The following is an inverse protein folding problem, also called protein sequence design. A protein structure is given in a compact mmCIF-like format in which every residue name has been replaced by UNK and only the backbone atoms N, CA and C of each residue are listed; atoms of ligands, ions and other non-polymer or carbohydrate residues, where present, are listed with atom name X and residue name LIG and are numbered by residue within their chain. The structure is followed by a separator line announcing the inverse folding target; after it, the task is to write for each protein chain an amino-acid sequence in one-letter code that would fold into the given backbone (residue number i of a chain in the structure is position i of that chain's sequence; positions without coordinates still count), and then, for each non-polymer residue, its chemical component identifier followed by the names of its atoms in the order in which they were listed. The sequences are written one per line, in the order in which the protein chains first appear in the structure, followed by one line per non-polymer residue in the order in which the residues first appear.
data_IF_185986110354
#
_entry.id   IF_185986110354
#
_cell.length_a   1.000
_cell.length_b   1.000
_cell.length_c   1.000
_cell.angle_alpha   90.00
_cell.angle_beta   90.00
_cell.angle_gamma   90.00
#
_symmetry.space_group_name_H-M   'P 1'
#
loop_
_entity.id
_entity.type
_entity.pdbx_description
1 polymer ?
#
# COMPACT_ATOMS: atom_id res chain seq x y z
N UNK A 1 87.47 55.76 -66.51
CA UNK A 1 86.71 56.94 -68.00
C UNK A 1 85.62 56.96 -67.69
N UNK A 2 85.06 58.15 -68.56
CA UNK A 2 83.39 58.17 -68.62
C UNK A 2 82.83 58.56 -68.04
N UNK A 3 82.51 59.47 -67.51
CA UNK A 3 81.18 59.89 -67.50
C UNK A 3 80.14 59.86 -69.00
N UNK A 4 78.68 59.64 -68.58
CA UNK A 4 77.79 60.17 -69.64
C UNK A 4 76.97 60.97 -68.90
N UNK A 5 76.14 61.65 -69.46
CA UNK A 5 75.34 62.62 -68.91
C UNK A 5 74.15 62.29 -69.31
N UNK A 6 73.13 62.62 -68.41
CA UNK A 6 71.64 63.40 -68.78
C UNK A 6 70.36 63.76 -68.13
N UNK A 7 69.72 64.41 -67.51
CA UNK A 7 69.17 65.91 -68.47
C UNK A 7 68.27 66.19 -67.22
N UNK A 8 68.03 67.78 -67.07
CA UNK A 8 67.14 68.45 -66.03
C UNK A 8 65.50 67.95 -66.72
N UNK A 9 64.60 68.11 -65.64
CA UNK A 9 63.27 68.24 -66.27
C UNK A 9 62.53 68.43 -65.00
N UNK A 10 62.10 69.34 -64.37
CA UNK A 10 60.71 69.79 -63.64
C UNK A 10 59.65 69.35 -63.43
N UNK A 11 59.12 69.10 -62.01
CA UNK A 11 57.97 69.42 -61.85
C UNK A 11 56.84 68.50 -61.72
N UNK A 12 56.65 67.67 -60.52
CA UNK A 12 55.49 67.80 -59.76
C UNK A 12 55.50 67.55 -58.69
N UNK A 13 54.81 68.13 -57.41
CA UNK A 13 54.14 67.98 -55.89
C UNK A 13 53.90 66.47 -55.66
N UNK A 14 53.71 65.31 -54.72
CA UNK A 14 53.00 64.70 -54.39
C UNK A 14 52.79 64.88 -52.92
N UNK A 15 52.06 65.15 -52.16
CA UNK A 15 52.22 64.95 -50.85
C UNK A 15 52.40 63.52 -49.89
N UNK A 16 52.80 63.25 -48.95
CA UNK A 16 53.39 62.55 -48.28
C UNK A 16 52.55 61.80 -47.91
N UNK A 17 52.56 60.35 -48.60
CA UNK A 17 51.37 59.39 -47.38
C UNK A 17 51.56 58.78 -46.50
N UNK A 18 50.53 59.09 -45.61
CA UNK A 18 50.42 58.98 -44.05
C UNK A 18 50.25 57.32 -44.06
N UNK A 19 51.15 56.67 -43.27
CA UNK A 19 50.84 55.09 -43.05
C UNK A 19 49.26 55.33 -42.05
N UNK A 20 48.61 54.86 -42.23
CA UNK A 20 47.45 54.73 -41.86
C UNK A 20 47.16 53.41 -40.55
N UNK A 21 47.10 53.97 -39.68
CA UNK A 21 47.68 52.91 -38.43
C UNK A 21 46.39 52.03 -38.65
N UNK A 22 45.75 50.88 -38.21
CA UNK A 22 44.55 50.39 -38.43
C UNK A 22 43.83 51.25 -37.06
N UNK A 23 42.67 50.91 -37.51
CA UNK A 23 41.41 51.37 -36.03
C UNK A 23 41.38 50.84 -35.13
N UNK A 24 41.80 51.64 -33.94
CA UNK A 24 41.58 50.95 -32.51
C UNK A 24 40.03 50.48 -32.25
N UNK A 25 39.36 49.89 -33.31
CA UNK A 25 38.15 49.53 -33.22
C UNK A 25 38.69 47.79 -33.36
N UNK A 26 39.23 46.59 -33.56
CA UNK A 26 39.06 45.72 -33.84
C UNK A 26 39.58 45.33 -32.89
N UNK A 27 40.61 45.55 -31.80
CA UNK A 27 40.98 44.93 -30.72
C UNK A 27 40.14 44.79 -29.83
N UNK A 28 38.77 45.64 -29.36
CA UNK A 28 37.87 45.68 -28.50
C UNK A 28 36.52 45.09 -28.80
N UNK A 29 36.75 44.89 -30.44
CA UNK A 29 35.82 43.58 -30.89
C UNK A 29 36.20 42.17 -30.95
N UNK A 30 37.26 41.86 -30.68
CA UNK A 30 37.84 40.30 -30.47
C UNK A 30 38.29 40.25 -29.23
N UNK A 31 38.36 41.33 -28.42
CA UNK A 31 38.33 40.89 -26.68
C UNK A 31 36.94 40.52 -26.52
N UNK A 32 35.70 41.40 -27.03
CA UNK A 32 34.21 41.30 -26.64
C UNK A 32 33.44 39.33 -26.98
N UNK A 33 33.88 39.07 -28.63
CA UNK A 33 34.05 37.89 -29.31
C UNK A 33 34.18 36.94 -27.82
N UNK A 34 35.81 36.60 -27.23
CA UNK A 34 36.74 36.23 -26.45
C UNK A 34 35.99 36.07 -25.70
N UNK A 35 35.56 37.06 -24.79
CA UNK A 35 34.71 37.54 -23.59
C UNK A 35 33.24 36.27 -23.80
N UNK A 36 32.52 37.05 -24.54
CA UNK A 36 31.24 36.39 -25.05
C UNK A 36 31.73 35.03 -25.28
N UNK A 37 32.37 34.27 -25.94
CA UNK A 37 32.59 33.19 -26.12
C UNK A 37 32.84 31.96 -24.39
N UNK A 38 34.03 32.74 -23.81
CA UNK A 38 34.62 31.82 -22.79
C UNK A 38 33.03 32.38 -21.70
N UNK A 39 32.35 33.11 -21.54
CA UNK A 39 31.23 32.87 -20.79
C UNK A 39 30.13 32.12 -21.03
N UNK A 40 30.33 31.97 -22.43
CA UNK A 40 29.30 30.79 -23.16
C UNK A 40 29.56 29.42 -22.93
N UNK A 41 31.27 29.38 -22.67
CA UNK A 41 31.36 28.50 -22.12
C UNK A 41 31.29 27.86 -20.83
N UNK A 42 31.80 28.73 -20.50
CA UNK A 42 31.11 28.38 -18.47
C UNK A 42 29.85 28.60 -18.35
N UNK A 43 29.26 29.33 -19.26
CA UNK A 43 27.38 28.66 -19.22
C UNK A 43 26.83 27.12 -19.45
N UNK A 44 27.68 26.52 -20.63
CA UNK A 44 27.28 25.62 -21.16
C UNK A 44 28.11 24.24 -20.56
N UNK A 45 29.29 24.82 -19.47
CA UNK A 45 30.08 23.32 -18.73
C UNK A 45 29.25 23.25 -17.40
N UNK A 46 29.11 25.12 -17.00
CA UNK A 46 28.88 25.21 -15.46
C UNK A 46 27.04 24.58 -15.40
N UNK A 47 26.53 24.85 -15.99
CA UNK A 47 24.68 24.75 -16.01
C UNK A 47 24.95 22.57 -15.66
N UNK A 48 25.20 22.25 -16.34
CA UNK A 48 25.31 21.07 -16.06
C UNK A 48 26.14 20.13 -14.97
N UNK A 49 26.96 20.97 -14.65
CA UNK A 49 27.57 20.59 -13.03
C UNK A 49 27.20 20.83 -11.95
N UNK A 50 26.65 22.08 -11.99
CA UNK A 50 25.76 22.69 -10.96
C UNK A 50 24.65 21.67 -10.66
N UNK A 51 23.66 21.43 -11.67
CA UNK A 51 22.63 20.65 -11.94
C UNK A 51 23.25 19.22 -11.20
N UNK A 52 24.41 18.48 -11.33
CA UNK A 52 25.29 17.61 -10.99
C UNK A 52 25.07 17.49 -9.53
N UNK A 53 25.67 18.70 -9.17
CA UNK A 53 26.30 18.82 -7.73
C UNK A 53 24.72 19.30 -7.23
N UNK A 54 23.74 19.72 -7.45
CA UNK A 54 22.61 20.08 -7.02
C UNK A 54 21.73 18.57 -6.38
N UNK A 55 21.90 17.61 -7.90
CA UNK A 55 20.98 16.49 -7.72
C UNK A 55 22.18 15.35 -6.91
N UNK A 56 23.18 15.79 -6.82
CA UNK A 56 24.05 14.93 -5.80
C UNK A 56 24.13 15.24 -4.76
N UNK A 57 24.29 16.52 -3.74
CA UNK A 57 23.36 17.12 -2.62
C UNK A 57 22.31 16.42 -2.15
N UNK A 58 21.30 16.44 -3.28
CA UNK A 58 19.97 16.16 -2.93
C UNK A 58 20.43 14.17 -2.44
N UNK A 59 21.03 13.81 -3.59
CA UNK A 59 21.10 12.25 -3.28
C UNK A 59 21.93 12.03 -1.88
N UNK A 60 23.03 12.88 -1.87
CA UNK A 60 23.10 12.10 -0.26
C UNK A 60 22.85 12.91 0.84
N UNK A 61 22.06 13.91 0.77
CA UNK A 61 20.97 14.48 2.07
C UNK A 61 20.12 13.48 1.64
N UNK A 62 19.15 12.88 0.91
CA UNK A 62 18.31 11.58 0.41
C UNK A 62 18.94 9.91 1.42
N UNK A 63 20.07 9.74 1.16
CA UNK A 63 20.72 8.84 1.58
C UNK A 63 20.97 8.99 3.49
N UNK A 64 21.55 10.08 3.33
CA UNK A 64 22.09 9.91 4.91
C UNK A 64 20.07 10.23 5.78
N UNK A 65 18.88 10.88 5.11
CA UNK A 65 18.02 10.61 6.23
C UNK A 65 17.72 9.18 5.23
N UNK A 66 18.45 8.60 5.02
CA UNK A 66 17.88 6.96 4.97
C UNK A 66 16.54 6.71 3.98
N UNK A 67 16.01 7.80 2.88
CA UNK A 67 15.07 7.66 2.43
C UNK A 67 15.69 7.07 0.79
N UNK A 68 16.97 6.65 1.03
CA UNK A 68 17.63 5.74 0.10
C UNK A 68 18.35 4.90 0.37
N UNK A 69 18.40 3.71 0.22
CA UNK A 69 20.01 2.64 0.25
C UNK A 69 20.98 3.10 -0.53
N UNK A 70 22.33 2.75 0.63
CA UNK A 70 23.63 3.32 -0.25
C UNK A 70 24.06 2.49 -1.47
N UNK A 71 24.00 0.98 -1.10
CA UNK A 71 23.78 -0.22 -1.76
C UNK A 71 22.78 -0.53 -2.27
N UNK A 72 22.30 -0.88 -3.69
CA UNK A 72 21.01 -1.79 -4.34
C UNK A 72 21.26 -3.12 -3.48
N UNK A 73 19.67 -2.97 -2.62
CA UNK A 73 19.92 -4.27 -2.04
C UNK A 73 19.23 -5.39 -3.32
N UNK A 74 20.28 -6.50 -3.52
CA UNK A 74 19.90 -7.37 -4.32
C UNK A 74 18.88 -7.89 -3.83
N UNK A 75 17.58 -8.34 -4.83
CA UNK A 75 16.72 -8.85 -4.84
C UNK A 75 16.87 -10.02 -4.75
N UNK A 76 16.83 -10.76 -3.27
CA UNK A 76 16.59 -11.74 -3.37
C UNK A 76 15.27 -12.29 -3.74
N UNK A 77 15.66 -13.12 -5.48
CA UNK A 77 15.10 -13.47 -6.17
C UNK A 77 14.54 -14.59 -5.74
N UNK A 78 13.39 -15.07 -5.01
CA UNK A 78 12.73 -15.97 -5.07
C UNK A 78 12.28 -16.19 -6.55
N UNK A 79 12.51 -17.03 -7.61
CA UNK A 79 11.82 -16.76 -8.56
C UNK A 79 11.13 -18.27 -8.37
N UNK A 80 9.80 -17.36 -8.11
CA UNK A 80 8.58 -18.21 -7.85
C UNK A 80 8.46 -18.43 -9.58
N UNK A 81 8.66 -19.55 -10.01
CA UNK A 81 8.14 -20.00 -11.10
C UNK A 81 6.91 -19.71 -11.70
N UNK A 82 6.02 -18.45 -11.09
CA UNK A 82 4.55 -18.33 -11.27
C UNK A 82 3.86 -18.41 -12.58
N UNK A 83 3.01 -19.25 -13.00
CA UNK A 83 2.42 -19.00 -13.99
C UNK A 83 1.54 -17.56 -14.28
N UNK A 84 1.44 -17.60 -16.12
CA UNK A 84 0.60 -16.08 -15.81
C UNK A 84 -0.40 -15.59 -15.20
N UNK A 85 -0.73 -14.60 -14.27
CA UNK A 85 -2.29 -14.37 -13.32
C UNK A 85 -3.08 -14.38 -14.04
N UNK A 86 -3.25 -14.31 -15.78
CA UNK A 86 -4.55 -14.29 -16.61
C UNK A 86 -4.73 -16.00 -16.93
N UNK A 87 -4.27 -16.73 -16.58
CA UNK A 87 -4.81 -17.62 -16.14
C UNK A 87 -6.03 -18.11 -15.69
N UNK A 88 -5.32 -17.78 -14.75
CA UNK A 88 -6.60 -18.03 -13.64
C UNK A 88 -7.53 -17.17 -13.83
N UNK A 89 -8.05 -16.48 -14.83
CA UNK A 89 -9.39 -15.80 -14.97
C UNK A 89 -10.11 -17.18 -15.89
N UNK A 90 -9.45 -17.89 -16.09
CA UNK A 90 -10.07 -18.81 -17.26
C UNK A 90 -10.17 -20.09 -16.37
N UNK A 91 -10.32 -20.08 -15.01
CA UNK A 91 -10.48 -21.12 -13.81
C UNK A 91 -9.95 -22.17 -13.14
N UNK A 92 -8.72 -22.04 -13.58
CA UNK A 92 -8.11 -22.81 -13.44
C UNK A 92 -6.70 -22.72 -12.51
N UNK A 93 -6.95 -22.83 -11.16
CA UNK A 93 -6.34 -22.07 -10.00
C UNK A 93 -5.22 -23.15 -9.88
N UNK A 94 -4.95 -24.22 -10.65
CA UNK A 94 -3.65 -24.96 -10.08
C UNK A 94 -2.30 -23.76 -9.74
N UNK A 95 -1.86 -24.48 -8.87
CA UNK A 95 -0.56 -24.16 -8.29
C UNK A 95 -0.67 -22.22 -7.90
N UNK A 96 -1.78 -21.79 -8.00
CA UNK A 96 -2.00 -20.30 -7.22
C UNK A 96 -1.07 -20.23 -6.24
N UNK A 97 -1.70 -21.05 -5.31
CA UNK A 97 -1.13 -20.64 -4.03
C UNK A 97 -0.14 -22.18 -3.43
N UNK A 98 0.20 -22.92 -4.75
CA UNK A 98 1.33 -23.85 -4.25
C UNK A 98 2.61 -22.82 -3.85
N UNK A 99 3.55 -23.87 -2.62
CA UNK A 99 4.42 -23.33 -2.31
C UNK A 99 4.36 -21.64 -1.65
N UNK A 100 3.60 -21.33 -1.90
CA UNK A 100 3.20 -19.77 -1.23
C UNK A 100 2.68 -19.93 0.34
N UNK A 101 3.84 -19.19 1.01
CA UNK A 101 3.83 -19.00 2.32
C UNK A 101 3.31 -18.13 2.77
N UNK A 102 1.43 -17.73 3.23
CA UNK A 102 0.39 -17.26 3.84
C UNK A 102 1.31 -16.35 4.91
N UNK A 103 1.45 -14.60 4.82
CA UNK A 103 1.85 -13.82 6.01
C UNK A 103 0.28 -12.57 6.11
N UNK A 104 0.66 -12.06 7.13
CA UNK A 104 -0.29 -11.10 7.67
C UNK A 104 -0.26 -10.00 7.21
N UNK A 105 0.30 -10.03 5.65
CA UNK A 105 -0.63 -9.08 4.59
C UNK A 105 -1.84 -8.26 4.74
N UNK A 106 -2.07 -7.23 4.50
CA UNK A 106 -3.39 -6.82 4.08
C UNK A 106 -2.74 -5.83 2.76
N UNK A 107 -3.48 -6.34 1.27
CA UNK A 107 -3.72 -5.93 0.24
C UNK A 107 -4.40 -4.57 -0.32
N UNK A 108 -4.49 -3.72 0.28
CA UNK A 108 -4.88 -2.19 0.46
C UNK A 108 -5.17 -1.99 -1.05
N UNK A 109 -5.86 -1.39 -1.17
CA UNK A 109 -6.79 -1.22 -2.55
C UNK A 109 -6.59 -2.30 -3.38
N UNK A 110 -7.08 -3.32 -3.25
CA UNK A 110 -6.70 -4.87 -4.47
C UNK A 110 -7.12 -4.69 -5.77
N UNK A 111 -8.39 -4.11 -5.59
CA UNK A 111 -9.11 -4.01 -6.93
C UNK A 111 -8.30 -3.15 -7.82
N UNK A 112 -7.20 -2.18 -7.53
CA UNK A 112 -6.58 -1.32 -8.33
C UNK A 112 -5.20 -2.18 -9.20
N UNK A 113 -4.63 -3.67 -8.32
CA UNK A 113 -4.35 -4.49 -9.36
C UNK A 113 -4.13 -4.52 -10.57
N UNK A 114 -3.36 -5.46 -11.10
CA UNK A 114 -3.80 -5.79 -12.39
C UNK A 114 -4.60 -6.96 -12.59
N UNK A 115 -4.23 -7.67 -11.77
CA UNK A 115 -5.09 -8.96 -11.10
C UNK A 115 -5.48 -9.07 -10.30
N UNK A 116 -6.79 -8.29 -9.51
CA UNK A 116 -7.36 -8.32 -8.57
C UNK A 116 -7.18 -9.65 -7.75
N UNK A 117 -6.95 -9.78 -6.35
CA UNK A 117 -7.38 -11.58 -5.67
C UNK A 117 -6.05 -12.34 -5.57
N UNK A 118 -5.89 -12.66 -7.26
CA UNK A 118 -4.62 -13.33 -7.59
C UNK A 118 -3.60 -13.42 -7.06
N UNK A 119 -3.37 -11.46 -7.18
CA UNK A 119 -2.01 -11.01 -7.53
C UNK A 119 -1.34 -11.27 -5.73
N UNK A 120 -2.68 -9.97 -4.67
CA UNK A 120 -2.64 -10.96 -3.19
C UNK A 120 -2.33 -12.40 -2.80
N UNK A 121 -3.13 -13.27 -3.02
CA UNK A 121 -2.99 -14.60 -2.68
C UNK A 121 -1.45 -15.11 -3.58
N UNK A 122 -0.81 -14.45 -4.46
CA UNK A 122 0.02 -15.19 -4.86
C UNK A 122 1.30 -14.78 -4.27
N UNK A 123 1.42 -13.42 -3.50
CA UNK A 123 2.18 -12.93 -2.34
C UNK A 123 1.83 -13.54 -1.59
N UNK A 124 0.50 -14.37 -0.93
CA UNK A 124 0.84 -14.66 0.76
C UNK A 124 -0.01 -14.06 1.24
N UNK A 125 -0.44 -12.41 0.76
CA UNK A 125 -1.54 -11.99 1.88
C UNK A 125 -2.95 -12.81 2.35
N UNK A 126 -3.08 -12.53 3.29
CA UNK A 126 -4.48 -13.33 4.08
C UNK A 126 -5.16 -12.36 4.39
N UNK A 127 -4.93 -10.93 3.46
CA UNK A 127 -6.10 -9.84 3.60
C UNK A 127 -6.16 -9.27 2.15
N UNK A 128 -7.01 -8.70 1.99
CA UNK A 128 -7.52 -8.07 0.80
C UNK A 128 -9.01 -7.18 0.84
N UNK A 129 -8.43 -6.30 0.01
CA UNK A 129 -9.83 -4.91 0.51
C UNK A 129 -10.65 -4.69 -0.64
N UNK A 130 -12.38 -4.87 -0.57
CA UNK A 130 -13.37 -4.35 -1.60
C UNK A 130 -13.96 -2.67 -1.35
N UNK A 131 -13.64 -1.97 -2.39
CA UNK A 131 -14.43 -0.77 -2.13
C UNK A 131 -15.63 -0.76 -2.46
N UNK A 132 -17.20 -0.80 -1.96
CA UNK A 132 -18.08 -1.14 -2.69
C UNK A 132 -19.04 -0.14 -2.49
N UNK A 133 -19.49 -0.07 -3.37
CA UNK A 133 -20.50 1.36 -3.85
C UNK A 133 -21.75 0.48 -4.13
N UNK A 134 -22.89 1.09 -3.88
CA UNK A 134 -24.58 0.54 -4.19
C UNK A 134 -25.21 2.25 -4.65
N UNK A 135 -25.99 1.19 -5.97
CA UNK A 135 -26.95 2.78 -6.40
C UNK A 135 -28.25 2.18 -6.55
N UNK A 136 -29.20 3.39 -5.98
CA UNK A 136 -30.54 2.96 -6.36
C UNK A 136 -30.80 2.00 -7.13
N UNK A 137 -30.57 2.93 -8.81
CA UNK A 137 -30.80 2.28 -9.94
C UNK A 137 -30.76 1.07 -10.33
N UNK A 138 -29.40 0.14 -9.57
CA UNK A 138 -28.16 -1.44 -9.80
C UNK A 138 -28.61 -1.28 -8.56
N UNK A 139 -29.93 -1.58 -7.35
CA UNK A 139 -29.78 -1.83 -6.80
C UNK A 139 -29.01 -3.48 -5.52
N UNK A 140 -29.36 -3.93 -6.94
CA UNK A 140 -29.02 -5.77 -7.26
C UNK A 140 -27.67 -5.73 -7.04
N UNK A 141 -26.88 -4.97 -7.78
CA UNK A 141 -25.40 -4.57 -7.75
C UNK A 141 -24.35 -4.28 -7.06
N UNK A 142 -23.42 -4.63 -6.64
CA UNK A 142 -22.38 -3.68 -5.80
C UNK A 142 -21.39 -3.71 -6.78
N UNK A 143 -21.11 -2.30 -7.01
CA UNK A 143 -19.83 -1.90 -7.68
C UNK A 143 -18.54 -1.62 -6.95
N UNK A 144 -17.33 -2.00 -7.10
CA UNK A 144 -16.00 -2.19 -6.55
C UNK A 144 -15.08 -0.95 -7.50
N UNK A 145 -14.68 -0.32 -6.19
CA UNK A 145 -13.56 0.84 -6.87
C UNK A 145 -13.27 1.81 -5.88
N UNK A 146 -12.29 2.56 -5.75
CA UNK A 146 -12.16 3.46 -4.48
C UNK A 146 -13.03 4.91 -4.96
N UNK A 147 -13.27 5.15 -5.90
CA UNK A 147 -14.20 6.52 -6.63
C UNK A 147 -14.95 6.17 -7.32
N UNK A 148 -16.10 6.89 -7.48
CA UNK A 148 -17.39 6.33 -8.56
C UNK A 148 -16.53 6.42 -9.91
N UNK A 149 -15.80 7.35 -10.30
CA UNK A 149 -15.17 7.70 -11.27
C UNK A 149 -14.66 6.36 -11.91
N UNK A 150 -14.04 5.53 -10.81
CA UNK A 150 -13.21 4.24 -11.08
C UNK A 150 -14.19 2.96 -11.58
N UNK A 151 -15.33 3.46 -11.47
CA UNK A 151 -16.06 2.20 -11.19
C UNK A 151 -16.52 1.64 -12.67
N UNK A 152 -16.91 0.35 -13.21
CA UNK A 152 -16.49 -0.12 -14.79
C UNK A 152 -18.08 -1.08 -14.16
N UNK A 153 -19.35 -1.37 -15.02
CA UNK A 153 -20.37 -2.24 -14.84
C UNK A 153 -20.05 -3.76 -14.61
N UNK A 154 -18.56 -4.17 -14.85
CA UNK A 154 -18.40 -5.62 -14.83
C UNK A 154 -17.35 -5.90 -13.96
N UNK A 155 -16.92 -4.96 -13.10
CA UNK A 155 -16.63 -4.89 -11.58
C UNK A 155 -17.20 -4.76 -10.60
N UNK A 156 -17.68 -5.68 -10.46
CA UNK A 156 -18.77 -6.12 -8.88
C UNK A 156 -18.37 -7.02 -7.95
N UNK A 157 -18.99 -7.07 -7.05
CA UNK A 157 -18.04 -7.30 -5.57
C UNK A 157 -18.14 -9.21 -5.71
N UNK A 158 -19.09 -9.47 -6.44
CA UNK A 158 -19.63 -11.11 -7.18
C UNK A 158 -18.56 -11.40 -7.79
N UNK A 159 -18.30 -10.64 -9.52
CA UNK A 159 -17.04 -10.80 -9.89
C UNK A 159 -15.57 -10.87 -9.46
N UNK A 160 -15.13 -9.98 -8.71
CA UNK A 160 -14.17 -9.94 -8.36
C UNK A 160 -13.60 -10.47 -7.38
N UNK A 161 -14.43 -10.76 -6.15
CA UNK A 161 -14.09 -11.33 -5.17
C UNK A 161 -14.81 -12.61 -4.61
N UNK A 162 -16.09 -12.46 -4.31
CA UNK A 162 -17.01 -13.43 -4.36
C UNK A 162 -16.83 -15.12 -4.80
N UNK A 163 -17.20 -14.84 -6.26
CA UNK A 163 -17.06 -15.62 -7.09
C UNK A 163 -15.54 -16.24 -7.68
N UNK A 164 -14.68 -15.63 -7.22
CA UNK A 164 -13.37 -16.28 -7.36
C UNK A 164 -12.99 -17.32 -6.22
N UNK A 165 -12.68 -16.55 -5.06
CA UNK A 165 -12.74 -16.99 -3.88
C UNK A 165 -13.59 -18.08 -3.56
N UNK A 166 -14.99 -18.02 -4.07
CA UNK A 166 -15.66 -19.70 -3.83
C UNK A 166 -14.86 -20.25 -4.87
N UNK A 167 -14.72 -20.53 -6.01
CA UNK A 167 -14.27 -21.15 -6.76
C UNK A 167 -12.88 -22.12 -6.37
N UNK A 168 -11.65 -20.88 -6.02
CA UNK A 168 -10.64 -21.41 -5.25
C UNK A 168 -10.45 -22.42 -4.33
N UNK A 169 -11.49 -21.89 -3.38
CA UNK A 169 -11.73 -22.75 -2.30
C UNK A 169 -13.07 -24.18 -2.67
N UNK A 170 -13.61 -24.52 -3.66
CA UNK A 170 -14.15 -25.20 -4.53
C UNK A 170 -13.03 -26.26 -4.42
N UNK A 171 -11.93 -25.89 -5.36
CA UNK A 171 -10.80 -25.90 -5.85
C UNK A 171 -10.41 -27.42 -4.63
N UNK A 172 -9.51 -26.60 -3.79
CA UNK A 172 -9.32 -27.34 -3.00
C UNK A 172 -9.80 -28.22 -1.91
N UNK A 173 -11.30 -28.07 -2.04
CA UNK A 173 -11.83 -29.13 -1.31
C UNK A 173 -12.93 -29.98 -2.18
N UNK A 174 -12.57 -30.53 -3.63
CA UNK A 174 -12.89 -31.17 -4.44
C UNK A 174 -12.42 -32.57 -4.32
N UNK A 175 -12.89 -33.17 -4.01
CA UNK A 175 -12.23 -34.87 -3.64
C UNK A 175 -11.66 -35.41 -5.00
N UNK A 176 -10.15 -35.79 -5.04
CA UNK A 176 -9.27 -36.40 -6.05
C UNK A 176 -10.13 -37.87 -5.69
N UNK A 177 -11.17 -38.37 -6.63
CA UNK A 177 -12.08 -39.55 -6.59
C UNK A 177 -11.60 -40.98 -6.52
N UNK A 178 -10.43 -40.93 -7.84
CA UNK A 178 -9.87 -42.27 -7.71
C UNK A 178 -8.72 -42.34 -6.54
N UNK A 179 -8.22 -41.36 -6.33
CA UNK A 179 -7.36 -41.29 -5.21
C UNK A 179 -7.05 -40.70 -3.87
N UNK A 180 -8.76 -40.32 -3.15
CA UNK A 180 -8.81 -40.11 -1.86
C UNK A 180 -9.84 -40.81 -1.44
N UNK A 181 -9.83 -41.27 -0.34
CA UNK A 181 -11.15 -42.03 0.19
C UNK A 181 -11.73 -41.14 1.37
N UNK A 182 -12.56 -40.00 1.21
CA UNK A 182 -13.03 -38.80 1.97
C UNK A 182 -12.35 -39.14 3.29
N UNK A 183 -12.01 -38.38 4.07
CA UNK A 183 -11.21 -38.44 5.65
C UNK A 183 -12.31 -37.26 5.67
N UNK A 184 -13.05 -37.31 6.53
CA UNK A 184 -14.32 -36.71 7.25
C UNK A 184 -13.75 -35.81 8.43
N UNK A 185 -12.58 -34.49 8.11
CA UNK A 185 -13.00 -33.70 9.20
C UNK A 185 -13.95 -32.53 9.29
N UNK A 186 -14.67 -32.72 8.37
CA UNK A 186 -15.71 -31.58 8.49
C UNK A 186 -15.34 -30.36 8.06
N UNK A 187 -13.71 -29.49 8.59
CA UNK A 187 -12.90 -28.25 8.17
C UNK A 187 -13.02 -28.59 6.58
N UNK A 188 -12.96 -27.21 6.63
CA UNK A 188 -12.80 -27.21 4.87
C UNK A 188 -11.23 -26.45 4.66
N UNK A 189 -10.65 -26.77 3.51
CA UNK A 189 -9.45 -26.63 3.70
C UNK A 189 -9.54 -25.13 2.93
N UNK A 190 -8.83 -23.81 3.26
CA UNK A 190 -8.65 -23.31 3.15
C UNK A 190 -7.93 -22.47 1.70
N UNK A 191 -7.24 -21.22 1.36
CA UNK A 191 -6.93 -20.83 0.06
C UNK A 191 -5.52 -21.29 -0.36
N UNK A 192 -4.93 -21.33 0.73
CA UNK A 192 -3.03 -21.48 1.32
C UNK A 192 -2.97 -23.05 1.02
N UNK A 193 -1.98 -23.43 0.17
CA UNK A 193 -2.23 -25.22 0.21
C UNK A 193 -0.81 -25.63 0.86
N UNK A 194 0.41 -24.54 1.63
CA UNK A 194 1.16 -24.70 2.58
C UNK A 194 0.34 -24.79 4.13
N UNK A 195 -0.69 -23.78 4.10
CA UNK A 195 -1.30 -23.96 5.38
C UNK A 195 -2.89 -23.54 5.01
N UNK A 196 -3.56 -24.82 5.24
CA UNK A 196 -5.02 -25.25 4.95
C UNK A 196 -6.04 -24.54 6.22
N UNK A 197 -5.63 -24.12 7.17
CA UNK A 197 -6.58 -23.56 8.60
C UNK A 197 -6.25 -21.95 8.09
N UNK A 198 -5.42 -21.25 7.44
CA UNK A 198 -5.55 -19.72 7.10
C UNK A 198 -6.62 -19.36 6.83
N UNK A 199 -6.85 -18.33 7.24
CA UNK A 199 -8.57 -17.98 6.88
C UNK A 199 -7.79 -16.41 5.52
N UNK A 200 -8.35 -16.73 4.51
CA UNK A 200 -8.47 -14.97 3.74
C UNK A 200 -9.83 -14.13 4.36
N UNK A 201 -8.77 -12.98 4.74
CA UNK A 201 -9.41 -11.89 5.29
C UNK A 201 -10.26 -11.04 4.07
N UNK A 202 -11.58 -11.01 3.75
CA UNK A 202 -12.07 -9.78 2.74
C UNK A 202 -12.73 -9.19 3.28
N UNK A 203 -11.87 -7.36 3.65
CA UNK A 203 -12.31 -6.26 4.22
C UNK A 203 -13.53 -6.10 2.89
N UNK A 204 -14.30 -4.99 2.96
CA UNK A 204 -15.28 -4.48 2.49
C UNK A 204 -15.70 -3.17 3.17
N UNK A 205 -14.91 -2.21 2.37
CA UNK A 205 -15.17 -0.68 3.05
C UNK A 205 -16.21 -0.32 2.00
N UNK A 206 -17.44 0.01 3.35
CA UNK A 206 -18.58 0.93 2.60
C UNK A 206 -18.71 2.17 2.02
N UNK A 207 -18.48 2.63 0.96
CA UNK A 207 -18.29 3.65 0.54
C UNK A 207 -19.65 4.60 0.42
N UNK A 208 -20.73 4.44 0.56
CA UNK A 208 -21.89 4.72 0.97
C UNK A 208 -22.64 4.79 2.04
N UNK A 209 -24.13 4.63 1.98
CA UNK A 209 -24.58 4.54 2.77
C UNK A 209 -24.87 3.12 2.59
N UNK A 210 -24.26 2.80 4.50
CA UNK A 210 -24.22 1.49 5.18
C UNK A 210 -25.39 0.43 5.56
N UNK A 211 -26.65 1.42 5.73
CA UNK A 211 -27.59 0.76 5.97
C UNK A 211 -28.23 0.08 5.15
N UNK A 212 -28.07 0.91 3.64
CA UNK A 212 -28.71 0.20 2.35
C UNK A 212 -27.68 -0.90 2.01
N UNK A 213 -26.36 -0.65 2.18
CA UNK A 213 -24.84 -2.14 1.69
C UNK A 213 -25.33 -3.08 2.40
N UNK A 214 -25.45 -2.71 3.85
CA UNK A 214 -25.22 -4.12 4.18
C UNK A 214 -26.06 -5.57 4.21
N UNK A 215 -27.15 -5.21 3.89
CA UNK A 215 -28.04 -6.24 3.50
C UNK A 215 -27.67 -6.39 1.96
N UNK A 216 -27.22 -5.66 1.30
CA UNK A 216 -27.08 -6.51 -0.21
C UNK A 216 -25.94 -7.52 -0.05
N UNK A 217 -24.81 -6.45 0.53
CA UNK A 217 -23.33 -7.20 0.97
C UNK A 217 -23.45 -8.80 1.27
N UNK A 218 -24.69 -9.19 2.69
CA UNK A 218 -24.68 -10.30 3.66
C UNK A 218 -25.67 -11.14 2.61
N UNK A 219 -26.42 -10.68 1.31
CA UNK A 219 -27.03 -11.62 0.18
C UNK A 219 -25.81 -12.01 -0.49
N UNK A 220 -25.06 -11.07 -1.22
CA UNK A 220 -23.94 -11.53 -2.26
C UNK A 220 -23.04 -12.40 -1.45
N UNK A 221 -23.12 -13.05 -0.44
CA UNK A 221 -21.89 -13.43 0.90
C UNK A 221 -22.55 -14.81 0.73
N UNK A 222 -24.15 -14.90 0.46
CA UNK A 222 -24.77 -16.02 0.87
C UNK A 222 -24.09 -17.59 0.04
N UNK A 223 -23.66 -17.43 -1.40
CA UNK A 223 -23.29 -18.87 -1.65
C UNK A 223 -21.96 -19.27 -1.66
N UNK A 224 -21.24 -18.15 -0.40
CA UNK A 224 -20.00 -18.38 0.63
C UNK A 224 -20.71 -19.28 1.50
N UNK A 225 -21.46 -18.56 2.15
CA UNK A 225 -22.37 -19.09 3.34
C UNK A 225 -22.64 -20.50 3.09
N UNK A 226 -23.77 -20.65 2.08
CA UNK A 226 -24.71 -22.05 2.13
C UNK A 226 -23.21 -23.33 1.70
N UNK A 227 -21.85 -23.11 1.25
CA UNK A 227 -21.04 -24.03 1.43
C UNK A 227 -20.21 -24.03 2.55
N UNK A 228 -20.26 -23.62 3.73
CA UNK A 228 -19.78 -23.62 4.83
C UNK A 228 -18.39 -22.83 4.80
N UNK A 229 -18.22 -21.75 3.65
CA UNK A 229 -16.96 -21.01 3.72
C UNK A 229 -16.49 -20.33 4.43
N UNK A 230 -17.41 -19.51 5.62
CA UNK A 230 -17.56 -18.36 5.89
C UNK A 230 -17.01 -18.59 7.67
N UNK A 231 -16.08 -17.78 8.40
CA UNK A 231 -15.97 -17.89 9.78
C UNK A 231 -16.88 -16.91 10.30
N UNK A 232 -18.06 -17.62 11.30
CA UNK A 232 -19.41 -16.85 12.06
C UNK A 232 -19.23 -17.16 13.25
N UNK A 233 -20.18 -16.71 13.84
CA UNK A 233 -20.15 -16.51 15.38
C UNK A 233 -21.67 -17.29 15.64
N UNK A 234 -21.75 -18.18 16.21
CA UNK A 234 -22.56 -19.13 16.28
C UNK A 234 -23.43 -18.89 17.57
N UNK A 235 -23.53 -17.45 18.04
CA UNK A 235 -24.59 -17.51 19.53
C UNK A 235 -23.50 -17.72 20.91
N UNK A 236 -22.31 -18.33 20.56
CA UNK A 236 -21.66 -18.30 21.88
C UNK A 236 -20.22 -18.40 21.61
N UNK A 237 -19.16 -18.73 20.31
CA UNK A 237 -17.83 -18.94 19.93
C UNK A 237 -18.00 -18.53 18.41
N UNK A 238 -16.79 -18.21 18.03
CA UNK A 238 -16.45 -17.95 16.35
C UNK A 238 -15.80 -19.22 15.91
N UNK A 239 -16.80 -19.36 14.96
CA UNK A 239 -16.33 -21.18 14.15
C UNK A 239 -15.44 -20.72 13.02
N UNK A 240 -14.85 -20.73 12.76
CA UNK A 240 -13.45 -20.74 11.40
C UNK A 240 -13.76 -21.28 10.08
N UNK A 241 -13.49 -20.22 9.42
CA UNK A 241 -14.04 -21.05 7.77
C UNK A 241 -12.96 -20.62 6.97
N UNK A 242 -12.68 -21.14 6.00
CA UNK A 242 -11.49 -20.08 5.07
C UNK A 242 -11.67 -19.00 4.60
N UNK A 243 -12.52 -18.30 4.72
CA UNK A 243 -13.30 -16.91 4.25
C UNK A 243 -13.55 -16.35 5.77
N UNK A 244 -13.09 -14.94 6.08
CA UNK A 244 -13.29 -14.46 7.10
C UNK A 244 -13.97 -12.16 6.50
N UNK A 245 -15.04 -12.86 6.80
CA UNK A 245 -15.75 -11.36 6.39
C UNK A 245 -15.67 -10.22 7.40
N UNK A 246 -14.64 -8.99 6.93
CA UNK A 246 -14.71 -7.55 7.46
C UNK A 246 -15.40 -6.52 6.78
N UNK A 247 -16.38 -5.46 7.74
CA UNK A 247 -17.24 -4.48 7.08
C UNK A 247 -16.38 -3.20 8.01
N UNK A 248 -16.35 -2.46 7.20
CA UNK A 248 -15.24 -0.81 7.40
C UNK A 248 -15.97 -0.01 6.66
N UNK A 249 -15.36 1.38 7.05
CA UNK A 249 -15.92 2.53 6.59
C UNK A 249 -17.32 2.79 7.35
N UNK A 250 -18.50 3.16 6.47
CA UNK A 250 -19.55 3.72 6.78
C UNK A 250 -20.37 1.92 7.05
N UNK A 251 -20.07 1.34 7.38
CA UNK A 251 -20.40 -0.19 7.94
C UNK A 251 -21.52 -0.08 9.26
N UNK A 252 -22.69 -0.51 9.38
CA UNK A 252 -23.19 0.49 10.71
C UNK A 252 -23.45 -1.45 11.46
N UNK A 253 -22.70 -0.80 12.97
CA UNK A 253 -22.21 -1.77 13.77
C UNK A 253 -23.56 -2.16 14.23
N UNK A 254 -24.89 -1.44 14.29
CA UNK A 254 -26.21 -1.83 14.87
C UNK A 254 -26.64 -3.03 14.16
N UNK A 255 -26.22 -3.16 12.76
CA UNK A 255 -27.22 -3.98 11.70
C UNK A 255 -25.90 -5.15 11.90
N UNK A 256 -24.74 -5.03 11.94
CA UNK A 256 -23.80 -6.24 12.46
C UNK A 256 -23.80 -7.08 13.46
N UNK A 257 -24.24 -6.73 14.42
CA UNK A 257 -24.41 -6.76 15.81
C UNK A 257 -25.90 -7.43 16.35
N UNK A 258 -26.74 -7.24 15.28
CA UNK A 258 -28.08 -6.89 15.38
C UNK A 258 -28.66 -8.67 16.00
N UNK A 259 -28.05 -9.61 14.87
CA UNK A 259 -28.46 -11.08 15.40
C UNK A 259 -27.40 -11.76 16.42
N UNK A 260 -27.50 -11.75 17.49
CA UNK A 260 -27.24 -12.37 18.60
C UNK A 260 -27.22 -14.01 18.23
N UNK A 261 -27.79 -14.78 17.05
CA UNK A 261 -27.00 -16.48 17.26
C UNK A 261 -26.31 -16.74 15.79
N UNK A 262 -26.75 -15.82 14.74
CA UNK A 262 -25.29 -15.92 13.72
C UNK A 262 -25.25 -15.10 13.25
N UNK A 263 -23.79 -14.51 13.05
CA UNK A 263 -22.84 -13.60 11.77
C UNK A 263 -21.90 -13.69 11.38
N UNK A 264 -21.69 -13.25 9.97
CA UNK A 264 -20.54 -14.11 9.06
C UNK A 264 -20.06 -12.80 8.61
N UNK A 265 -20.26 -11.61 8.97
CA UNK A 265 -19.62 -10.41 9.06
C UNK A 265 -19.28 -9.79 10.26
N UNK A 266 -18.25 -9.66 10.28
CA UNK A 266 -17.52 -8.72 11.61
C UNK A 266 -16.84 -7.50 11.47
N UNK A 267 -16.81 -7.11 12.42
CA UNK A 267 -16.55 -5.13 12.53
C UNK A 267 -15.37 -4.99 12.16
N UNK A 268 -14.55 -3.74 11.52
CA UNK A 268 -13.59 -3.22 11.71
C UNK A 268 -13.64 -2.14 12.95
N UNK A 269 -13.29 -2.45 14.09
CA UNK A 269 -13.29 -1.55 15.17
C UNK A 269 -12.73 -0.45 14.81
N UNK A 270 -12.39 0.42 15.78
CA UNK A 270 -11.40 2.19 15.64
C UNK A 270 -10.73 1.87 16.94
N UNK A 271 -9.71 1.55 16.23
CA UNK A 271 -8.24 0.99 16.70
C UNK A 271 -7.90 2.32 17.99
N UNK A 272 -8.38 3.66 17.49
CA UNK A 272 -7.55 4.48 18.10
C UNK A 272 -8.45 5.01 19.46
N UNK A 273 -9.94 4.31 19.15
CA UNK A 273 -10.99 4.86 20.29
C UNK A 273 -10.59 3.32 21.79
N UNK A 274 -9.40 2.10 21.57
CA UNK A 274 -9.96 1.55 22.29
C UNK A 274 -8.84 1.70 22.64
N UNK A 275 -9.29 1.98 24.37
CA UNK A 275 -8.52 2.25 25.65
C UNK A 275 -8.07 0.85 26.01
N UNK A 276 -6.69 0.61 26.64
CA UNK A 276 -6.26 -0.68 27.70
C UNK A 276 -6.92 -0.56 28.76
N UNK A 277 -7.60 -1.84 29.21
CA UNK A 277 -9.04 -2.42 29.52
C UNK A 277 -8.42 -2.05 31.41
N UNK A 278 -7.06 -1.59 31.48
CA UNK A 278 -6.54 -1.15 32.84
C UNK A 278 -6.79 0.22 33.28
N UNK A 279 -7.55 1.11 31.99
CA UNK A 279 -7.63 2.57 31.95
C UNK A 279 -8.94 3.22 31.89
N UNK A 280 -10.02 2.19 32.07
CA UNK A 280 -11.26 2.37 31.99
C UNK A 280 -11.60 3.56 32.68
N UNK A 281 -11.06 4.91 32.83
CA UNK A 281 -12.00 5.88 33.53
C UNK A 281 -12.91 6.53 32.79
N UNK A 282 -14.43 6.31 33.20
CA UNK A 282 -16.03 6.76 32.81
C UNK A 282 -15.89 7.99 31.87
N UNK A 283 -14.99 8.31 31.04
CA UNK A 283 -14.84 9.75 30.58
C UNK A 283 -14.23 9.38 29.35
N UNK A 284 -14.76 9.87 27.85
CA UNK A 284 -15.17 10.56 26.72
C UNK A 284 -16.13 9.62 25.98
N UNK A 285 -17.77 10.13 25.81
CA UNK A 285 -18.14 10.24 24.64
C UNK A 285 -17.94 11.32 23.79
N UNK A 286 -17.01 10.84 22.98
CA UNK A 286 -16.13 11.60 21.58
C UNK A 286 -17.76 11.23 20.39
N UNK A 287 -18.20 12.64 20.49
CA UNK A 287 -19.27 12.55 19.31
C UNK A 287 -18.05 12.08 17.92
N UNK A 288 -18.13 11.33 17.56
CA UNK A 288 -17.67 11.13 16.24
C UNK A 288 -19.09 10.64 15.34
N UNK A 289 -19.93 11.74 14.99
CA UNK A 289 -20.48 11.14 13.79
C UNK A 289 -19.70 11.05 11.93
N UNK A 290 -19.94 9.73 11.35
CA UNK A 290 -19.41 9.59 10.51
C UNK A 290 -17.40 8.83 10.02
N UNK A 291 -17.64 7.83 9.24
CA UNK A 291 -16.38 7.56 8.85
C UNK A 291 -15.87 6.04 9.86
N UNK A 292 -15.01 5.04 9.49
CA UNK A 292 -14.44 3.66 9.67
C UNK A 292 -15.06 3.86 10.96
N UNK A 293 -15.42 2.61 11.98
CA UNK A 293 -15.57 2.31 12.99
C UNK A 293 -16.38 2.85 13.98
N UNK A 294 -17.15 4.11 13.16
CA UNK A 294 -18.14 4.67 14.22
C UNK A 294 -20.10 4.63 13.68
N UNK A 295 -19.89 4.68 12.67
CA UNK A 295 -21.45 4.19 12.02
C UNK A 295 -22.22 2.91 12.73
N UNK A 296 -23.27 3.23 13.48
CA UNK A 296 -24.16 2.79 14.48
C UNK A 296 -23.75 2.45 15.65
N UNK A 297 -22.66 3.11 15.87
CA UNK A 297 -22.32 2.84 17.49
C UNK A 297 -22.72 3.85 18.48
N UNK A 298 -22.44 3.56 20.07
CA UNK A 298 -23.34 4.33 20.79
C UNK A 298 -22.30 4.45 21.90
N UNK A 299 -22.26 5.00 22.86
CA UNK A 299 -21.15 5.34 24.03
C UNK A 299 -21.12 4.18 24.64
N UNK A 300 -21.75 3.03 24.35
CA UNK A 300 -21.98 1.80 25.14
C UNK A 300 -21.38 0.28 24.65
N UNK A 301 -21.20 0.65 22.90
CA UNK A 301 -20.58 -0.16 22.24
C UNK A 301 -19.07 -0.63 22.72
N UNK A 302 -19.22 -2.03 22.44
CA UNK A 302 -18.03 -2.99 22.75
C UNK A 302 -17.64 -3.48 21.89
N UNK A 303 -15.86 -4.18 21.63
CA UNK A 303 -15.90 -4.45 20.48
C UNK A 303 -14.89 -5.24 21.08
N UNK A 304 -14.89 -6.79 20.87
CA UNK A 304 -14.03 -7.60 21.40
C UNK A 304 -14.71 -9.19 20.08
N UNK A 305 -13.61 -10.41 20.20
CA UNK A 305 -13.59 -11.18 19.09
C UNK A 305 -15.20 -11.68 18.72
N UNK A 306 -16.27 -11.31 19.45
CA UNK A 306 -17.79 -12.10 18.82
C UNK A 306 -18.63 -11.20 18.16
N UNK A 307 -18.24 -9.79 18.17
CA UNK A 307 -18.64 -8.73 16.95
C UNK A 307 -17.80 -8.12 16.10
N UNK A 308 -16.34 -8.30 16.29
CA UNK A 308 -15.15 -7.66 15.40
C UNK A 308 -14.27 -8.45 14.80
N UNK A 309 -13.23 -8.32 14.40
CA UNK A 309 -12.64 -8.83 13.45
C UNK A 309 -11.16 -8.59 13.66
N UNK A 310 -11.18 -7.06 12.94
CA UNK A 310 -9.97 -6.48 13.01
C UNK A 310 -10.27 -4.89 14.06
N UNK A 311 -9.01 -4.44 14.28
CA UNK A 311 -9.22 -3.24 14.97
C UNK A 311 -8.28 -2.09 14.09
N UNK A 312 -8.89 -0.93 13.39
CA UNK A 312 -7.75 -0.04 12.33
C UNK A 312 -8.10 1.47 12.79
N UNK A 313 -6.63 1.77 12.38
CA UNK A 313 -6.65 3.38 11.90
C UNK A 313 -5.76 3.83 11.06
N UNK A 314 -6.19 5.01 10.80
CA UNK A 314 -4.89 5.85 9.84
C UNK A 314 -4.29 6.07 10.88
N UNK A 315 -2.53 5.77 10.36
CA UNK A 315 -1.47 6.04 10.81
C UNK A 315 -0.85 7.16 10.71
N UNK A 316 -1.47 8.20 10.15
CA UNK A 316 -1.26 9.54 9.98
C UNK A 316 -1.97 10.14 10.95
N UNK A 317 -3.23 10.29 10.97
CA UNK A 317 -4.01 10.56 12.05
C UNK A 317 -3.60 10.55 12.95
N UNK A 318 -3.71 8.61 13.64
CA UNK A 318 -3.30 8.63 15.17
C UNK A 318 -1.67 8.68 15.42
N UNK A 319 -1.21 8.74 14.72
CA UNK A 319 0.57 8.77 15.12
C UNK A 319 1.53 9.73 14.75
N UNK A 320 0.68 10.08 13.31
CA UNK A 320 1.19 11.68 12.67
C UNK A 320 2.45 11.40 11.82
N UNK A 321 3.46 12.70 11.49
CA UNK A 321 4.66 12.38 10.77
C UNK A 321 5.50 11.75 11.31
N UNK A 322 6.49 10.93 10.83
CA UNK A 322 7.45 10.87 10.90
C UNK A 322 8.97 11.50 10.73
N UNK A 323 9.25 12.45 11.09
CA UNK A 323 10.13 13.40 10.88
C UNK A 323 11.91 12.87 10.75
N UNK A 324 12.76 13.08 10.07
CA UNK A 324 13.68 12.99 9.56
C UNK A 324 13.78 11.14 9.94
N UNK A 325 12.98 10.69 9.05
CA UNK A 325 13.14 9.20 9.06
C UNK A 325 12.91 8.16 10.89
N UNK A 326 12.88 8.71 11.26
CA UNK A 326 12.62 8.43 13.09
C UNK A 326 10.83 7.65 12.96
N UNK A 327 10.48 7.23 14.31
CA UNK A 327 9.25 7.14 14.35
C UNK A 327 9.69 7.58 16.32
N UNK A 328 9.20 8.42 16.87
CA UNK A 328 9.35 9.22 17.78
C UNK A 328 9.23 8.06 19.43
N UNK A 329 9.88 7.99 20.52
CA UNK A 329 9.62 7.41 21.63
C UNK A 329 8.23 7.60 21.98
N UNK A 330 7.64 8.75 21.81
CA UNK A 330 5.84 9.26 22.02
C UNK A 330 5.11 8.01 21.44
N UNK A 331 5.80 8.28 19.81
CA UNK A 331 4.66 7.44 18.73
C UNK A 331 5.03 6.24 19.18
N UNK A 332 6.04 5.66 19.42
CA UNK A 332 6.32 4.23 19.55
C UNK A 332 5.50 3.72 20.58
N UNK A 333 5.46 4.66 21.66
CA UNK A 333 4.27 4.39 23.09
C UNK A 333 2.73 3.90 22.68
N UNK A 334 2.31 4.99 21.48
CA UNK A 334 1.30 4.82 21.71
C UNK A 334 0.78 4.18 20.38
N UNK A 335 1.72 3.78 19.27
CA UNK A 335 1.58 2.90 18.89
C UNK A 335 1.46 1.14 19.55
N UNK A 336 2.22 1.12 20.44
CA UNK A 336 2.23 -0.23 21.25
C UNK A 336 0.99 -0.41 22.12
N UNK A 337 0.59 0.96 22.30
CA UNK A 337 -0.71 1.01 23.97
C UNK A 337 -1.75 0.57 22.70
N UNK A 338 -2.05 1.18 21.23
CA UNK A 338 -3.31 0.78 20.44
C UNK A 338 -2.81 -0.69 20.02
N UNK A 339 -2.17 -1.08 20.15
CA UNK A 339 -1.94 -2.53 19.56
C UNK A 339 -1.98 -3.21 20.67
N UNK A 340 -1.83 -3.41 21.82
CA UNK A 340 -1.70 -3.81 23.32
C UNK A 340 -3.87 -3.59 23.23
N UNK A 341 -4.04 -2.99 23.54
CA UNK A 341 -5.57 -2.71 23.24
C UNK A 341 -6.59 -3.41 22.60
N UNK A 342 -6.00 -3.78 21.36
CA UNK A 342 -6.73 -4.80 20.11
C UNK A 342 -6.16 -5.99 20.82
N UNK A 343 -5.30 -6.30 21.49
CA UNK A 343 -4.92 -7.81 21.36
C UNK A 343 -5.61 -8.01 22.72
N UNK A 344 -5.60 -7.18 23.94
CA UNK A 344 -6.26 -7.91 25.00
C UNK A 344 -7.36 -8.08 24.67
N UNK A 345 -8.73 -7.86 23.15
CA UNK A 345 -9.88 -7.79 22.89
C UNK A 345 -10.07 -8.76 21.82
N UNK A 346 -9.04 -9.79 21.93
CA UNK A 346 -9.10 -10.54 20.70
C UNK A 346 -9.15 -10.30 19.23
N UNK A 347 -8.78 -9.07 19.17
CA UNK A 347 -8.58 -7.88 17.62
C UNK A 347 -7.42 -7.74 16.86
N UNK A 348 -7.76 -7.99 15.66
CA UNK A 348 -5.93 -7.86 14.77
C UNK A 348 -5.97 -6.59 14.60
N UNK A 349 -4.82 -6.07 15.32
CA UNK A 349 -4.57 -4.43 14.71
C UNK A 349 -4.17 -4.54 13.30
N UNK A 350 -4.44 -2.89 12.82
CA UNK A 350 -4.03 -3.10 11.16
C UNK A 350 -3.73 -1.46 11.25
N UNK A 351 -3.07 -1.02 10.20
CA UNK A 351 -2.79 0.43 10.37
C UNK A 351 -2.50 0.91 8.88
N UNK A 352 -3.93 1.43 8.67
CA UNK A 352 -4.03 2.15 6.96
C UNK A 352 -3.26 3.49 7.00
N UNK A 353 -3.56 3.96 5.82
CA UNK A 353 -2.10 5.40 5.57
C UNK A 353 -0.49 5.57 5.79
N UNK A 354 -0.49 4.66 6.18
CA UNK A 354 1.12 4.79 6.37
C UNK A 354 1.68 5.43 5.30
N UNK A 355 3.07 5.97 5.52
CA UNK A 355 4.29 6.81 4.32
C UNK A 355 3.70 5.77 3.16
N UNK A 356 3.86 5.96 1.79
CA UNK A 356 3.87 4.89 0.76
C UNK A 356 5.89 5.35 0.19
N UNK A 357 6.22 7.05 0.51
CA UNK A 357 7.03 7.43 -0.47
C UNK A 357 7.34 8.61 0.98
N UNK A 358 9.00 8.39 1.36
CA UNK A 358 10.15 7.55 0.82
C UNK A 358 10.21 6.16 1.12
N UNK A 359 10.57 5.59 0.25
CA UNK A 359 10.77 4.11 0.69
C UNK A 359 11.19 3.82 1.77
N UNK A 360 12.58 5.01 1.73
CA UNK A 360 12.80 4.81 3.44
C UNK A 360 11.98 4.58 4.31
N UNK A 361 11.64 5.28 4.33
CA UNK A 361 10.55 6.17 5.87
C UNK A 361 9.52 5.25 5.70
N UNK A 362 9.12 4.45 4.54
CA UNK A 362 7.84 3.09 4.82
C UNK A 362 8.76 1.77 5.00
N UNK A 363 9.60 1.72 4.86
CA UNK A 363 10.41 0.23 4.77
C UNK A 363 10.60 0.49 6.64
N UNK A 364 11.13 1.61 7.11
CA UNK A 364 11.04 2.14 8.51
C UNK A 364 9.78 1.67 9.44
N UNK A 365 9.04 2.60 9.15
CA UNK A 365 7.38 2.63 9.75
C UNK A 365 7.06 1.00 9.56
N UNK A 366 6.89 0.14 8.91
CA UNK A 366 6.69 -1.34 8.61
C UNK A 366 7.57 -1.65 9.85
N UNK A 367 9.07 -1.51 9.64
CA UNK A 367 9.86 -2.20 10.36
C UNK A 367 9.36 -2.10 12.15
N UNK A 368 8.80 -0.64 12.13
CA UNK A 368 8.50 -0.47 13.57
C UNK A 368 7.30 -1.29 14.30
N UNK A 369 6.34 -1.07 13.01
CA UNK A 369 5.22 -1.96 13.30
C UNK A 369 5.37 -3.27 13.49
N UNK A 370 6.08 -3.87 12.95
CA UNK A 370 6.26 -5.23 12.60
C UNK A 370 6.89 -5.55 14.45
N UNK A 371 7.76 -4.84 14.75
CA UNK A 371 8.90 -4.95 15.74
C UNK A 371 7.64 -4.58 16.97
N UNK A 372 6.50 -4.06 16.78
CA UNK A 372 5.71 -3.44 17.88
C UNK A 372 4.98 -4.57 17.94
N UNK A 373 4.69 -5.70 16.89
CA UNK A 373 3.69 -6.71 17.17
C UNK A 373 2.48 -6.68 16.22
N UNK A 374 2.60 -5.68 15.66
CA UNK A 374 1.45 -5.43 14.80
C UNK A 374 0.87 -6.69 13.97
N UNK A 375 -0.61 -6.84 13.95
CA UNK A 375 -1.14 -8.31 13.83
C UNK A 375 -1.48 -8.28 11.67
N UNK A 376 -1.64 -6.65 11.26
CA UNK A 376 -1.65 -6.90 9.88
C UNK A 376 -0.69 -5.83 9.61
N UNK A 377 -0.06 -6.32 8.49
CA UNK A 377 0.73 -4.90 8.26
C UNK A 377 -0.11 -4.62 6.78
N UNK A 378 -0.54 -3.48 6.49
CA UNK A 378 -1.43 -3.02 5.37
C UNK A 378 -0.30 -2.22 4.22
N UNK A 379 -0.38 -2.51 2.82
CA UNK A 379 0.44 -1.85 1.82
C UNK A 379 -0.26 -2.27 0.24
N UNK A 380 0.65 -1.60 -0.71
CA UNK A 380 -0.10 -1.79 -1.76
C UNK A 380 1.43 -2.58 -2.61
N UNK A 381 2.63 -2.59 -2.28
CA UNK A 381 3.94 -2.83 -2.61
C UNK A 381 4.07 -4.16 -1.61
N UNK A 382 2.86 -5.54 -2.44
CA UNK A 382 3.49 -6.89 -1.70
C UNK A 382 4.33 -7.28 -1.94
N UNK A 383 5.29 -7.51 -2.55
CA UNK A 383 6.91 -8.23 -3.05
C UNK A 383 7.76 -7.69 -1.67
N UNK A 384 7.69 -6.39 -1.23
CA UNK A 384 8.56 -5.62 -0.71
C UNK A 384 7.94 -6.22 0.90
N UNK A 385 6.57 -5.95 1.40
CA UNK A 385 5.73 -6.67 2.46
C UNK A 385 6.47 -8.38 2.56
N UNK A 386 6.79 -8.96 1.23
CA UNK A 386 6.53 -10.03 1.84
C UNK A 386 8.40 -10.43 1.98
N UNK A 387 9.20 -9.63 1.84
CA UNK A 387 10.89 -9.59 2.58
C UNK A 387 10.88 -9.53 3.69
N UNK A 388 10.22 -8.62 4.19
CA UNK A 388 10.05 -8.76 6.02
C UNK A 388 9.71 -9.78 6.31
N UNK A 389 10.42 -10.43 7.72
CA UNK A 389 10.11 -10.99 8.65
C UNK A 389 8.56 -10.61 9.70
N UNK A 390 7.39 -11.49 8.85
CA UNK A 390 6.73 -11.15 9.77
C UNK A 390 6.58 -11.95 10.78
N UNK A 391 7.14 -13.39 10.54
CA UNK A 391 7.59 -14.66 11.79
C UNK A 391 7.89 -14.66 13.04
N UNK A 392 9.05 -13.69 13.39
CA UNK A 392 9.95 -13.31 13.94
C UNK A 392 9.51 -12.75 15.32
N UNK A 393 8.81 -14.33 16.04
CA UNK A 393 8.66 -14.19 17.70
C UNK A 393 10.11 -13.28 17.81
N UNK A 394 10.02 -12.19 18.31
CA UNK A 394 11.14 -11.88 19.01
C UNK A 394 11.32 -12.88 20.13
N UNK A 395 11.94 -13.58 20.41
CA UNK A 395 12.38 -14.37 21.74
C UNK A 395 13.51 -13.66 22.36
N UNK A 396 12.89 -12.88 23.61
CA UNK A 396 13.69 -11.77 24.56
C UNK A 396 13.02 -11.74 25.63
N UNK A 397 12.57 -13.00 26.59
CA UNK A 397 13.15 -13.05 28.03
C UNK A 397 12.01 -12.42 28.61
N UNK A 398 11.29 -13.46 29.88
CA UNK A 398 12.07 -13.73 30.78
C UNK A 398 12.11 -12.27 32.04
N UNK A 399 11.75 -11.97 32.48
CA UNK A 399 11.46 -11.55 33.42
C UNK A 399 10.69 -11.61 34.47
N UNK A 400 10.53 -12.05 35.54
CA UNK A 400 9.75 -12.13 37.10
C UNK A 400 8.00 -11.22 36.52
#
# INVERSE_FOLDING_TARGET
MAVRRRNVGFGKEEPFDRVRFPPAGKEKSVRREWRVRRCGIKTVLGLPLLVIVFFGIVHISNVLMSLVNLVRDDAVTYSRDFLPLEQYQAGDFTGLTRNVKPIHCHSHNDYWRRVPLYEALRWGCTGVEADVWLFPERSDKLFVGHSTRDLTIDNTFGSMYVDPLMRIVDQQNTPNTPFETVSKSGLKNGVFEMDPTQTVVLLVDFKNDGHALYPVVSSQLEPLRQKGYLSYYDGHTIVPGPITIVATGNAPFDLVTRNSTHRDIFFDAPLAGLSPLSSQTTDHASKRAGGQGTVGTTPLSTFDLTNSYYASVDFKKAVGWCWFGRVSATQRELIRAQIRAAKERGLKSRYWGAPKWPVGVRNMVWRVLVEESVDYLNGDDLREMTRGDWGAKVHGSWVG
#
